data_IF_113118391052
#
_entry.id   IF_113118391052
#
_cell.length_a   1.000
_cell.length_b   1.000
_cell.length_c   1.000
_cell.angle_alpha   90.00
_cell.angle_beta   90.00
_cell.angle_gamma   90.00
#
_symmetry.space_group_name_H-M   'P 1'
#
loop_
_entity.id
_entity.type
_entity.pdbx_description
1 polymer ?
#
# COMPACT_ATOMS: atom_id res chain seq x y z
N UNK A 1 19.05 7.69 7.06
CA UNK A 1 17.60 7.37 7.42
C UNK A 1 17.74 5.68 8.48
N UNK A 2 17.91 4.77 8.55
CA UNK A 2 18.34 3.62 8.82
C UNK A 2 19.46 3.55 9.90
N UNK A 3 20.47 4.48 10.34
CA UNK A 3 21.41 4.06 11.31
C UNK A 3 20.55 5.39 12.28
N UNK A 4 20.02 6.36 12.04
CA UNK A 4 19.26 7.28 13.07
C UNK A 4 18.00 6.65 13.70
N UNK A 5 17.03 6.45 12.85
CA UNK A 5 16.38 4.93 13.41
C UNK A 5 16.76 4.20 14.43
N UNK A 6 17.68 3.16 14.03
CA UNK A 6 18.53 2.62 15.26
C UNK A 6 18.69 2.97 16.30
N UNK A 7 19.48 4.63 16.35
CA UNK A 7 19.44 5.20 17.30
C UNK A 7 18.74 5.72 17.92
N UNK A 8 17.40 6.00 17.70
CA UNK A 8 16.34 6.53 18.14
C UNK A 8 15.88 5.07 18.99
N UNK A 9 15.77 4.26 18.39
CA UNK A 9 14.95 2.62 19.17
C UNK A 9 15.55 2.53 20.11
N UNK A 10 17.00 2.87 20.07
CA UNK A 10 18.03 2.52 20.91
C UNK A 10 17.99 3.20 22.13
N UNK A 11 17.25 4.65 22.23
CA UNK A 11 17.09 5.43 23.17
C UNK A 11 15.71 5.51 24.04
N UNK A 12 14.97 4.64 23.49
CA UNK A 12 14.10 4.14 23.91
C UNK A 12 13.73 2.85 24.93
N UNK A 13 14.71 1.80 24.21
CA UNK A 13 14.75 0.43 24.55
C UNK A 13 16.44 -0.09 23.93
N UNK A 14 17.29 0.23 25.78
CA UNK A 14 18.76 -0.33 25.33
C UNK A 14 19.04 -1.43 24.92
N UNK A 15 18.27 -2.53 24.84
CA UNK A 15 18.20 -3.90 24.73
C UNK A 15 17.01 -4.19 23.33
N UNK A 16 17.11 -3.62 22.72
CA UNK A 16 16.64 -3.36 21.40
C UNK A 16 17.06 -4.13 20.76
N UNK A 17 17.46 -5.07 20.04
CA UNK A 17 18.17 -5.76 19.31
C UNK A 17 17.65 -6.33 17.88
N UNK A 18 17.95 -6.20 16.72
CA UNK A 18 17.62 -6.43 15.24
C UNK A 18 18.16 -7.50 14.66
N UNK A 19 17.57 -9.00 14.79
CA UNK A 19 17.60 -10.36 14.02
C UNK A 19 17.36 -10.65 12.63
N UNK A 20 17.44 -9.96 12.21
CA UNK A 20 16.67 -9.75 10.42
C UNK A 20 18.04 -10.36 9.58
N UNK A 21 17.88 -11.13 8.94
CA UNK A 21 19.14 -10.93 8.34
C UNK A 21 19.32 -9.94 7.00
N UNK A 22 18.09 -9.06 6.66
CA UNK A 22 18.27 -7.84 5.61
C UNK A 22 18.29 -6.59 6.49
N UNK A 23 18.43 -6.81 7.50
CA UNK A 23 18.46 -5.60 8.67
C UNK A 23 20.03 -4.69 8.22
N UNK A 24 20.86 -5.43 7.31
CA UNK A 24 22.33 -4.77 7.72
C UNK A 24 22.39 -5.04 5.91
N UNK A 25 21.40 -4.76 5.19
CA UNK A 25 21.52 -4.92 3.54
C UNK A 25 22.07 -3.78 3.13
N UNK A 26 23.43 -3.79 2.55
CA UNK A 26 23.88 -2.52 2.15
C UNK A 26 23.92 -2.37 0.10
N UNK A 27 23.86 -1.24 -0.20
CA UNK A 27 23.71 -0.97 -1.92
C UNK A 27 25.41 -1.37 -2.24
N UNK A 28 25.15 -2.34 -3.44
CA UNK A 28 26.86 -2.68 -3.97
C UNK A 28 27.53 -1.07 -4.35
N UNK A 29 26.70 -0.40 -5.00
CA UNK A 29 27.12 0.97 -5.04
C UNK A 29 26.03 2.00 -5.42
N UNK A 30 25.89 3.04 -6.41
CA UNK A 30 25.37 4.00 -6.88
C UNK A 30 24.61 3.74 -8.04
N UNK A 31 25.71 3.04 -8.79
CA UNK A 31 25.60 2.35 -10.42
C UNK A 31 24.35 1.85 -10.50
N UNK A 32 23.69 2.35 -11.48
CA UNK A 32 22.55 1.15 -11.66
C UNK A 32 22.56 -0.10 -12.31
N UNK A 33 23.73 -0.53 -13.09
CA UNK A 33 24.12 -1.84 -13.51
C UNK A 33 24.62 -2.35 -12.41
N UNK A 34 25.52 -1.70 -11.39
CA UNK A 34 25.85 -2.71 -10.26
C UNK A 34 24.61 -3.01 -9.28
N UNK A 35 23.61 -2.15 -9.43
CA UNK A 35 22.50 -2.07 -8.49
C UNK A 35 21.27 -3.44 -9.32
N UNK A 36 21.11 -3.47 -10.79
CA UNK A 36 20.92 -4.44 -11.22
C UNK A 36 21.19 -6.01 -11.13
N UNK A 37 22.36 -5.98 -11.35
CA UNK A 37 23.12 -7.77 -10.78
C UNK A 37 22.90 -7.27 -9.18
N UNK A 38 23.01 -6.68 -8.06
CA UNK A 38 22.21 -7.05 -7.07
C UNK A 38 20.88 -7.56 -7.02
N UNK A 39 20.06 -6.55 -7.50
CA UNK A 39 18.68 -6.79 -7.48
C UNK A 39 18.36 -8.48 -8.08
N UNK A 40 18.94 -8.94 -8.87
CA UNK A 40 19.13 -10.73 -9.04
C UNK A 40 19.07 -11.64 -8.03
N UNK A 41 19.56 -11.51 -6.96
CA UNK A 41 19.92 -11.76 -5.56
C UNK A 41 18.86 -12.04 -4.40
N UNK A 42 17.58 -10.93 -5.19
CA UNK A 42 16.81 -10.51 -4.54
C UNK A 42 14.86 -11.37 -5.47
N UNK A 43 14.95 -11.47 -6.21
CA UNK A 43 14.04 -12.05 -7.52
C UNK A 43 13.13 -12.70 -6.17
N UNK A 44 12.04 -12.30 -6.56
CA UNK A 44 11.20 -13.43 -5.67
C UNK A 44 11.01 -14.77 -6.09
N UNK A 45 11.32 -15.16 -7.29
CA UNK A 45 11.32 -16.43 -7.43
C UNK A 45 13.01 -17.32 -7.89
N UNK A 46 13.72 -16.46 -7.11
CA UNK A 46 15.16 -17.25 -7.14
C UNK A 46 15.39 -18.93 -6.70
N UNK A 47 14.64 -19.11 -5.59
CA UNK A 47 14.76 -20.31 -5.00
C UNK A 47 13.84 -21.01 -5.38
N UNK A 48 13.07 -20.94 -6.84
CA UNK A 48 11.85 -21.70 -7.06
C UNK A 48 11.90 -23.03 -7.13
N UNK A 49 13.32 -23.59 -7.86
CA UNK A 49 13.82 -24.85 -7.81
C UNK A 49 13.67 -25.71 -6.80
N UNK A 50 14.22 -25.11 -5.52
CA UNK A 50 14.12 -25.85 -4.17
C UNK A 50 12.67 -25.58 -3.55
N UNK A 51 12.20 -24.52 -3.61
CA UNK A 51 10.74 -24.68 -3.25
C UNK A 51 9.42 -25.02 -3.64
N UNK A 52 9.79 -25.27 -4.94
CA UNK A 52 8.09 -25.89 -5.52
C UNK A 52 7.41 -24.27 -5.94
N UNK A 53 6.32 -24.93 -6.34
CA UNK A 53 5.26 -23.89 -7.21
C UNK A 53 4.37 -23.45 -5.94
N UNK A 54 4.19 -24.32 -4.99
CA UNK A 54 3.33 -23.90 -4.19
C UNK A 54 3.83 -23.00 -2.96
N UNK A 55 4.99 -22.98 -2.32
CA UNK A 55 5.38 -22.27 -1.75
C UNK A 55 6.01 -20.62 -2.54
N UNK A 56 6.39 -20.59 -3.42
CA UNK A 56 6.46 -19.58 -4.20
C UNK A 56 5.55 -19.06 -4.28
N UNK A 57 4.25 -19.52 -4.62
CA UNK A 57 2.71 -19.03 -4.98
C UNK A 57 2.77 -18.26 -3.68
N UNK A 58 2.63 -19.09 -2.30
CA UNK A 58 1.71 -18.11 -1.05
C UNK A 58 2.72 -17.33 -0.91
N UNK A 59 4.41 -17.23 -1.03
CA UNK A 59 5.06 -15.91 -1.24
C UNK A 59 4.75 -14.80 -1.51
N UNK A 60 4.22 -15.22 -2.76
CA UNK A 60 3.38 -14.38 -3.90
C UNK A 60 2.27 -13.45 -3.50
N UNK A 61 1.93 -14.69 -2.89
CA UNK A 61 0.28 -14.12 -2.72
C UNK A 61 0.03 -13.05 -1.53
N UNK A 62 1.59 -13.36 -0.30
CA UNK A 62 1.53 -12.50 0.82
C UNK A 62 2.03 -11.44 0.25
N UNK A 63 3.01 -11.41 -0.49
CA UNK A 63 3.61 -10.30 -0.73
C UNK A 63 3.28 -9.38 -1.95
N UNK A 64 1.77 -9.42 -2.61
CA UNK A 64 1.30 -9.15 -3.41
C UNK A 64 -0.28 -8.79 -2.63
N UNK A 65 -0.52 -9.34 -1.66
CA UNK A 65 -1.98 -8.92 -0.73
C UNK A 65 -0.93 -8.28 0.54
N UNK A 66 0.40 -7.81 0.36
CA UNK A 66 0.84 -6.64 1.54
C UNK A 66 0.88 -5.15 0.24
N UNK A 67 0.85 -5.79 -0.68
CA UNK A 67 1.22 -4.53 -2.05
C UNK A 67 -0.49 -3.85 -2.00
N UNK A 68 -1.61 -4.42 -1.97
CA UNK A 68 -2.77 -4.12 -2.35
C UNK A 68 -3.22 -3.81 -0.74
N UNK A 69 -2.90 -4.54 0.27
CA UNK A 69 -3.09 -3.76 1.65
C UNK A 69 -2.36 -2.01 1.88
N UNK A 70 -1.35 -2.01 1.18
CA UNK A 70 -1.05 -0.71 1.71
C UNK A 70 -1.25 0.24 0.93
N UNK A 71 -1.65 -0.05 -0.40
CA UNK A 71 -2.49 0.66 -1.33
C UNK A 71 -3.68 1.69 -0.93
N UNK A 72 -4.42 0.20 -0.21
CA UNK A 72 -5.81 0.91 1.07
C UNK A 72 -5.41 1.80 1.97
N UNK A 73 -4.23 1.61 2.99
CA UNK A 73 -3.87 2.00 3.66
C UNK A 73 -3.24 3.72 3.61
N UNK A 74 -2.38 3.76 2.27
CA UNK A 74 -2.18 4.88 1.72
C UNK A 74 -3.55 6.19 1.43
N UNK A 75 -4.66 5.57 0.68
CA UNK A 75 -5.98 5.97 0.57
C UNK A 75 -6.36 6.64 2.17
N UNK A 76 -6.49 5.70 3.28
CA UNK A 76 -6.95 6.09 4.33
C UNK A 76 -5.98 6.83 4.89
N UNK A 77 -4.83 7.18 4.97
CA UNK A 77 -3.88 8.19 5.32
C UNK A 77 -4.10 8.97 4.76
N UNK A 78 -4.00 8.88 3.27
CA UNK A 78 -4.58 10.83 2.54
C UNK A 78 -5.68 11.17 3.21
N UNK A 79 -6.63 10.39 3.58
CA UNK A 79 -8.15 10.75 4.66
C UNK A 79 -7.48 11.22 5.72
N UNK A 80 -6.37 11.08 6.36
CA UNK A 80 -6.21 11.75 7.82
C UNK A 80 -6.65 10.26 9.12
N UNK A 81 -7.12 9.05 8.12
CA UNK A 81 -7.28 7.63 8.68
C UNK A 81 -5.98 6.79 8.99
N UNK A 82 -5.77 6.70 10.19
CA UNK A 82 -4.71 5.36 9.88
C UNK A 82 -4.59 4.89 11.45
N UNK A 83 -3.99 3.60 11.60
CA UNK A 83 -4.20 2.75 13.56
C UNK A 83 -2.58 1.99 13.09
N UNK A 84 -1.87 2.68 14.31
CA UNK A 84 -0.42 2.36 14.39
C UNK A 84 -0.21 0.49 14.64
N UNK A 85 -1.45 -0.39 14.93
CA UNK A 85 -1.40 -1.48 15.26
C UNK A 85 -1.53 -2.72 14.36
N UNK A 86 -2.10 -1.52 13.12
CA UNK A 86 -2.18 -2.32 11.31
C UNK A 86 -0.65 -1.98 10.90
N UNK A 87 -0.30 -0.58 11.16
CA UNK A 87 1.04 -0.90 10.97
C UNK A 87 2.10 -1.39 11.09
N UNK A 88 2.02 -1.78 12.33
CA UNK A 88 2.92 -2.58 13.31
C UNK A 88 2.92 -4.18 12.62
N UNK A 89 1.61 -4.49 12.43
CA UNK A 89 1.21 -6.07 11.71
C UNK A 89 1.89 -5.66 10.13
N UNK A 90 1.76 -4.54 9.53
CA UNK A 90 1.93 -4.92 7.92
C UNK A 90 3.63 -4.48 8.03
N UNK A 91 4.51 -3.81 9.13
CA UNK A 91 5.47 -4.11 9.02
C UNK A 91 6.05 -5.26 10.25
N UNK A 92 5.65 -6.21 10.52
CA UNK A 92 5.86 -7.41 11.20
C UNK A 92 5.91 -8.37 9.87
N UNK A 93 5.05 -8.20 9.14
CA UNK A 93 4.70 -9.39 8.24
C UNK A 93 5.90 -9.29 7.31
N UNK A 94 5.98 -7.63 6.67
CA UNK A 94 6.81 -7.63 6.03
C UNK A 94 8.31 -7.68 6.10
N UNK A 95 8.35 -7.90 7.36
CA UNK A 95 9.77 -8.22 7.97
C UNK A 95 10.19 -9.70 7.94
N UNK A 96 9.48 -10.57 8.05
CA UNK A 96 8.99 -12.32 8.16
C UNK A 96 8.81 -12.63 6.24
N UNK A 97 8.61 -11.80 5.74
CA UNK A 97 8.42 -12.17 4.41
C UNK A 97 10.42 -11.99 4.02
N UNK A 98 10.90 -11.45 4.25
CA UNK A 98 11.85 -10.83 4.06
C UNK A 98 13.00 -12.11 4.69
N UNK A 99 12.98 -12.94 5.55
CA UNK A 99 13.63 -14.18 5.94
C UNK A 99 13.52 -14.82 4.83
N UNK A 100 12.75 -14.99 3.69
CA UNK A 100 12.28 -15.95 3.02
C UNK A 100 11.95 -17.30 3.35
N UNK A 101 10.81 -17.59 4.14
CA UNK A 101 9.69 -18.39 4.95
C UNK A 101 9.55 -19.33 3.54
N UNK A 102 9.87 -20.81 4.19
CA UNK A 102 9.29 -21.63 3.22
C UNK A 102 8.68 -22.50 3.23
N UNK A 103 8.04 -22.83 5.01
CA UNK A 103 6.93 -23.41 5.35
C UNK A 103 5.62 -23.19 4.91
N UNK A 104 4.81 -24.12 4.24
CA UNK A 104 3.58 -23.71 3.51
C UNK A 104 2.42 -23.80 4.54
N UNK A 105 2.87 -24.26 5.51
CA UNK A 105 1.21 -23.81 6.45
C UNK A 105 1.39 -22.28 7.25
N UNK A 106 2.51 -22.24 7.87
CA UNK A 106 2.86 -20.79 7.82
C UNK A 106 2.30 -19.51 6.98
N UNK A 107 2.68 -19.66 6.01
CA UNK A 107 2.71 -18.86 4.68
C UNK A 107 1.18 -18.52 4.47
N UNK A 108 0.42 -20.19 4.53
CA UNK A 108 -0.80 -20.25 4.34
C UNK A 108 -1.60 -19.23 5.25
N UNK A 109 -0.84 -19.45 6.73
CA UNK A 109 -1.97 -18.71 8.10
C UNK A 109 -1.14 -17.00 7.98
N UNK A 110 0.25 -16.96 7.69
CA UNK A 110 0.51 -15.45 7.27
C UNK A 110 -0.83 -14.73 6.04
N UNK A 111 -1.38 -15.70 4.49
CA UNK A 111 -2.24 -15.16 3.97
C UNK A 111 -2.98 -14.82 4.18
N UNK A 112 -3.72 -15.63 5.19
CA UNK A 112 -5.07 -15.60 5.81
C UNK A 112 -4.96 -14.36 7.06
N UNK A 113 -3.90 -14.16 7.67
CA UNK A 113 -3.40 -12.73 8.55
C UNK A 113 -3.62 -11.32 7.71
N UNK A 114 -3.04 -11.72 6.40
CA UNK A 114 -2.88 -10.21 5.53
C UNK A 114 -4.59 -10.21 5.35
N UNK A 115 -5.07 -11.00 4.77
CA UNK A 115 -6.54 -10.78 4.62
C UNK A 115 -7.57 -10.00 5.70
N UNK A 116 -7.12 -10.60 6.63
CA UNK A 116 -7.98 -10.03 8.19
C UNK A 116 -7.68 -8.32 8.38
N UNK A 117 -5.69 -8.34 8.40
CA UNK A 117 -5.23 -7.16 8.43
C UNK A 117 -6.22 -5.97 7.36
N UNK A 118 -6.12 -6.73 5.74
CA UNK A 118 -6.77 -5.61 4.90
C UNK A 118 -7.89 -5.31 5.18
N UNK A 119 -8.97 -6.54 5.70
CA UNK A 119 -10.62 -6.01 6.08
C UNK A 119 -10.32 -4.70 7.30
N UNK A 120 -9.39 -4.80 7.84
CA UNK A 120 -9.39 -3.96 8.99
C UNK A 120 -9.19 -2.41 8.07
N UNK A 121 -8.27 -2.26 7.21
CA UNK A 121 -7.30 -1.16 6.70
C UNK A 121 -8.93 -0.65 6.37
N UNK A 122 -9.50 -1.43 4.96
CA UNK A 122 -10.76 -1.21 4.39
C UNK A 122 -11.90 -0.79 5.13
N UNK A 123 -11.86 -0.91 6.69
CA UNK A 123 -12.89 -0.35 7.49
C UNK A 123 -12.62 0.60 7.78
N UNK A 124 -11.18 1.38 8.02
CA UNK A 124 -10.54 2.45 7.92
C UNK A 124 -11.05 3.87 7.15
N UNK A 125 -10.82 3.24 5.95
CA UNK A 125 -11.03 3.59 4.81
C UNK A 125 -12.54 4.19 4.38
N UNK A 126 -13.45 3.08 4.71
CA UNK A 126 -14.91 3.25 4.58
C UNK A 126 -15.32 4.58 5.26
N UNK A 127 -14.47 4.77 6.67
CA UNK A 127 -15.03 5.18 7.70
C UNK A 127 -14.56 7.04 7.41
N UNK A 128 -13.43 6.90 6.72
CA UNK A 128 -12.71 8.49 6.07
C UNK A 128 -13.17 9.01 4.94
N UNK A 129 -13.71 7.89 4.07
CA UNK A 129 -14.73 8.06 2.63
C UNK A 129 -15.82 8.58 3.04
N UNK A 130 -16.86 8.03 4.00
CA UNK A 130 -18.13 8.46 4.13
C UNK A 130 -18.17 9.32 5.05
N UNK A 131 -17.52 9.49 5.98
CA UNK A 131 -17.25 11.28 7.02
C UNK A 131 -17.18 12.20 6.01
N UNK A 132 -15.87 12.14 5.13
CA UNK A 132 -15.45 13.02 4.06
C UNK A 132 -16.81 13.44 3.01
N UNK A 133 -16.98 12.47 2.57
CA UNK A 133 -17.56 12.51 1.01
C UNK A 133 -19.23 12.29 1.56
N UNK A 134 -19.58 11.24 2.61
CA UNK A 134 -21.10 11.41 2.79
C UNK A 134 -21.40 9.57 2.32
N UNK A 135 -22.28 9.33 2.86
CA UNK A 135 -22.86 7.52 2.40
C UNK A 135 -23.25 7.82 1.27
N UNK A 136 -22.78 6.76 0.32
CA UNK A 136 -23.44 6.38 -1.26
C UNK A 136 -24.70 5.94 -0.76
N UNK A 137 -25.61 6.71 -2.07
CA UNK A 137 -26.99 6.40 -2.06
C UNK A 137 -27.40 6.45 -3.52
N UNK A 138 -28.48 5.42 -3.60
CA UNK A 138 -29.05 4.93 -4.93
C UNK A 138 -28.98 6.46 -5.78
N UNK A 139 -27.88 6.59 -6.84
CA UNK A 139 -28.34 7.77 -7.55
C UNK A 139 -28.15 7.87 -9.13
N UNK A 140 -29.39 8.27 -9.63
CA UNK A 140 -29.55 9.00 -11.14
C UNK A 140 -28.50 9.18 -12.13
N UNK A 141 -27.82 7.92 -13.00
CA UNK A 141 -26.61 9.03 -13.22
C UNK A 141 -26.88 9.21 -15.19
N UNK A 142 -26.15 10.02 -15.93
CA UNK A 142 -26.35 9.86 -17.35
C UNK A 142 -25.85 8.94 -17.88
N UNK A 143 -26.43 7.91 -18.67
CA UNK A 143 -25.48 6.67 -19.65
C UNK A 143 -25.11 7.56 -20.96
N UNK A 144 -25.91 8.64 -21.26
CA UNK A 144 -25.74 8.84 -23.14
C UNK A 144 -24.96 9.85 -22.97
N UNK A 145 -24.28 9.68 -24.52
CA UNK A 145 -23.29 10.38 -24.73
C UNK A 145 -24.10 12.14 -25.06
N UNK A 146 -23.20 13.10 -24.57
CA UNK A 146 -23.81 14.61 -25.04
C UNK A 146 -22.58 15.10 -25.93
N UNK A 147 -23.18 15.71 -26.66
CA UNK A 147 -22.21 17.13 -27.27
C UNK A 147 -21.16 17.91 -26.29
N UNK A 148 -20.30 18.02 -26.77
CA UNK A 148 -19.50 18.84 -25.99
C UNK A 148 -17.84 18.54 -25.20
N UNK A 149 -17.26 18.98 -24.48
CA UNK A 149 -16.12 18.76 -23.51
C UNK A 149 -16.36 17.86 -22.51
N UNK A 150 -15.38 16.83 -22.30
CA UNK A 150 -15.48 15.76 -21.34
C UNK A 150 -14.41 15.94 -20.45
N UNK A 151 -14.18 15.35 -19.01
CA UNK A 151 -13.47 14.81 -18.47
C UNK A 151 -13.26 13.39 -17.96
N UNK A 152 -12.67 12.68 -18.91
CA UNK A 152 -12.66 11.26 -18.43
C UNK A 152 -11.63 10.90 -17.06
N UNK A 153 -12.02 10.18 -16.30
CA UNK A 153 -11.65 9.74 -15.12
C UNK A 153 -11.79 8.51 -15.05
N UNK A 154 -10.25 7.79 -14.93
CA UNK A 154 -9.83 6.31 -14.62
C UNK A 154 -9.12 6.61 -13.03
N UNK A 155 -9.59 5.50 -12.15
CA UNK A 155 -8.59 5.40 -11.47
C UNK A 155 -9.75 5.37 -10.66
N UNK A 156 -9.15 5.50 -8.51
CA UNK A 156 -9.80 5.01 -7.44
C UNK A 156 -10.19 5.87 -6.39
N UNK A 157 -9.01 6.96 -6.03
CA UNK A 157 -8.93 8.10 -5.06
C UNK A 157 -9.78 9.43 -5.34
N UNK A 158 -10.83 9.13 -4.13
CA UNK A 158 -11.72 9.95 -4.33
C UNK A 158 -11.49 11.08 -4.17
N UNK A 159 -10.79 11.80 -3.50
CA UNK A 159 -9.82 13.03 -3.18
C UNK A 159 -9.78 13.85 -3.95
N UNK A 160 -8.92 13.01 -5.15
CA UNK A 160 -8.46 13.77 -6.15
C UNK A 160 -10.03 13.86 -7.66
N UNK A 161 -11.25 13.25 -7.35
CA UNK A 161 -12.09 12.94 -8.07
C UNK A 161 -12.70 14.46 -7.41
N UNK A 162 -12.97 14.68 -6.46
CA UNK A 162 -13.57 16.11 -5.11
C UNK A 162 -12.99 16.69 -5.78
N UNK A 163 -11.46 17.22 -5.71
CA UNK A 163 -10.62 18.01 -5.48
C UNK A 163 -11.06 19.02 -7.31
N UNK A 164 -11.41 18.10 -8.02
CA UNK A 164 -11.52 18.19 -9.81
C UNK A 164 -12.91 18.62 -10.24
N UNK A 165 -14.18 17.98 -9.23
CA UNK A 165 -15.14 18.46 -9.53
C UNK A 165 -15.72 19.60 -8.62
N UNK A 166 -14.65 19.48 -7.64
CA UNK A 166 -15.09 21.29 -6.75
C UNK A 166 -14.17 22.56 -7.78
N UNK A 167 -12.97 22.21 -8.60
CA UNK A 167 -12.49 23.20 -9.11
C UNK A 167 -13.46 23.84 -10.06
N UNK A 168 -14.33 22.36 -11.19
CA UNK A 168 -14.67 22.98 -12.79
C UNK A 168 -16.16 23.70 -11.95
N UNK A 169 -16.73 22.94 -11.05
CA UNK A 169 -17.80 23.65 -10.09
C UNK A 169 -17.86 25.90 -10.19
N UNK A 170 -16.28 25.44 -9.47
CA UNK A 170 -16.13 27.09 -9.41
C UNK A 170 -15.69 27.72 -11.10
N UNK A 171 -15.32 27.16 -11.61
CA UNK A 171 -15.17 28.08 -13.38
C UNK A 171 -16.25 28.27 -13.92
N UNK A 172 -17.10 27.24 -13.80
CA UNK A 172 -18.85 27.47 -14.32
C UNK A 172 -19.45 28.51 -13.57
N UNK A 173 -19.24 28.61 -12.37
CA UNK A 173 -19.98 29.82 -11.63
C UNK A 173 -19.37 31.12 -12.38
N UNK A 174 -17.76 31.38 -12.71
CA UNK A 174 -17.42 32.56 -13.45
C UNK A 174 -17.42 33.19 -14.62
N UNK A 175 -17.83 31.63 -15.19
CA UNK A 175 -18.36 31.89 -16.90
C UNK A 175 -19.75 32.66 -16.76
N UNK A 176 -20.42 32.08 -16.10
CA UNK A 176 -22.76 32.41 -15.78
C UNK A 176 -21.96 33.25 -15.12
N UNK A 177 -21.64 34.13 -14.57
CA UNK A 177 -21.69 35.49 -13.86
C UNK A 177 -20.12 36.50 -14.74
N UNK A 178 -20.14 37.04 -15.35
CA UNK A 178 -18.97 38.02 -15.58
C UNK A 178 -18.70 39.18 -14.90
N UNK A 179 -17.47 39.53 -14.64
CA UNK A 179 -18.20 41.09 -14.03
C UNK A 179 -18.49 41.87 -15.10
#
# INVERSE_FOLDING_TARGET
MRDALKAQCLSVDATASVDNPMADLQLASDDLGDLQRQAAEFTPNKDKAAIGENILGLRLLCLYGLKGAAAYMEHAHVLGQYDNDIYAQYHKIMAWLGTWPADLNALLECSMEIGQMNFKVMSILDAGETTQYGHPTPTQVNVKATEGKCILISGHDLKDLYNLLQQNRRHRRQCLYPR
#
